data_IF_996694907602
#
_entry.id   IF_996694907602
#
_cell.length_a   1.000
_cell.length_b   1.000
_cell.length_c   1.000
_cell.angle_alpha   90.00
_cell.angle_beta   90.00
_cell.angle_gamma   90.00
#
_symmetry.space_group_name_H-M   'P 1'
#
loop_
_entity.id
_entity.type
_entity.pdbx_description
1 polymer ?
#
# COMPACT_ATOMS: atom_id res chain seq x y z
N UNK A 1 15.31 -7.89 -4.59
CA UNK A 1 13.85 -7.74 -5.15
C UNK A 1 13.25 -7.01 -4.11
N UNK A 2 13.42 -5.55 -4.38
CA UNK A 2 12.79 -4.69 -3.71
C UNK A 2 11.06 -4.75 -3.43
N UNK A 3 10.41 -5.34 -2.54
CA UNK A 3 8.84 -5.59 -2.64
C UNK A 3 8.37 -4.43 -2.32
N UNK A 4 6.58 -4.70 -1.89
CA UNK A 4 6.54 -3.60 -1.36
C UNK A 4 6.02 -3.74 -0.10
N UNK A 5 5.78 -3.02 0.61
CA UNK A 5 4.62 -2.74 2.20
C UNK A 5 3.36 -2.77 2.13
N UNK A 6 2.88 -3.64 2.65
CA UNK A 6 1.30 -3.75 2.41
C UNK A 6 0.98 -3.24 4.18
N UNK A 7 -0.15 -2.72 3.83
CA UNK A 7 -0.95 -2.63 5.67
C UNK A 7 -2.15 -2.45 5.48
N UNK A 8 -2.75 -3.84 5.58
CA UNK A 8 -4.52 -4.30 5.72
C UNK A 8 -5.02 -3.70 6.47
N UNK A 9 -6.11 -2.68 6.35
CA UNK A 9 -7.31 -2.23 7.71
C UNK A 9 -8.77 -2.90 7.15
N UNK A 10 -8.45 -3.89 8.24
CA UNK A 10 -9.94 -4.98 8.37
C UNK A 10 -10.40 -4.34 9.43
N UNK A 11 -11.94 -3.89 8.70
CA UNK A 11 -13.37 -3.67 9.81
C UNK A 11 -14.02 -4.56 10.73
N UNK A 12 -13.72 -4.96 12.01
CA UNK A 12 -14.49 -5.75 12.46
C UNK A 12 -16.05 -5.18 13.37
N UNK A 13 -16.42 -4.03 12.92
CA UNK A 13 -17.91 -3.61 13.48
C UNK A 13 -18.81 -4.33 12.99
N UNK A 14 -19.63 -4.58 13.86
CA UNK A 14 -20.77 -5.07 14.32
C UNK A 14 -21.44 -5.32 12.35
N UNK A 15 -21.66 -3.91 11.74
CA UNK A 15 -22.27 -4.51 10.41
C UNK A 15 -21.80 -5.64 9.39
N UNK A 16 -20.32 -5.51 9.58
CA UNK A 16 -19.45 -6.60 9.55
C UNK A 16 -20.25 -8.16 9.36
N UNK A 17 -21.12 -8.49 10.29
CA UNK A 17 -21.67 -9.12 11.02
C UNK A 17 -23.43 -9.92 9.72
N UNK A 18 -23.06 -8.99 9.09
CA UNK A 18 -24.16 -8.76 7.86
C UNK A 18 -24.04 -10.06 7.14
N UNK A 19 -24.96 -10.71 6.26
CA UNK A 19 -25.50 -11.70 5.64
C UNK A 19 -25.58 -11.48 4.23
N UNK A 20 -25.49 -10.45 3.87
CA UNK A 20 -25.93 -9.83 2.46
C UNK A 20 -24.61 -9.95 1.17
N UNK A 21 -23.10 -10.93 1.66
CA UNK A 21 -22.44 -11.38 0.89
C UNK A 21 -21.88 -12.50 1.96
N UNK A 22 -22.02 -13.92 1.64
CA UNK A 22 -22.22 -15.39 2.17
C UNK A 22 -20.55 -15.29 2.89
N UNK A 23 -20.22 -16.27 4.14
CA UNK A 23 -21.43 -16.58 5.10
C UNK A 23 -21.49 -14.91 5.66
N UNK A 24 -20.45 -14.19 5.89
CA UNK A 24 -20.97 -13.02 6.34
C UNK A 24 -19.81 -11.81 5.60
N UNK A 25 -19.71 -10.39 5.63
CA UNK A 25 -19.01 -9.41 5.42
C UNK A 25 -17.71 -9.72 5.82
N UNK A 26 -17.82 -10.05 6.88
CA UNK A 26 -16.33 -10.06 7.43
C UNK A 26 -15.44 -11.86 7.71
N UNK A 27 -16.43 -12.35 7.49
CA UNK A 27 -15.49 -13.84 6.61
C UNK A 27 -15.46 -14.10 5.33
N UNK A 28 -15.72 -13.38 4.50
CA UNK A 28 -15.47 -12.58 3.03
C UNK A 28 -14.32 -11.56 2.67
N UNK A 29 -14.21 -10.60 4.11
CA UNK A 29 -13.34 -10.49 4.51
C UNK A 29 -11.60 -11.00 4.50
N UNK A 30 -11.91 -11.89 5.53
CA UNK A 30 -10.98 -12.79 5.84
C UNK A 30 -10.30 -13.79 4.61
N UNK A 31 -11.45 -14.30 4.04
CA UNK A 31 -11.03 -15.02 2.68
C UNK A 31 -10.14 -14.56 1.51
N UNK A 32 -11.02 -13.00 1.25
CA UNK A 32 -9.98 -12.31 0.38
C UNK A 32 -8.56 -11.96 0.82
N UNK A 33 -8.65 -11.37 2.06
CA UNK A 33 -7.61 -11.79 2.65
C UNK A 33 -6.23 -12.71 3.05
N UNK A 34 -6.51 -13.65 2.75
CA UNK A 34 -5.81 -14.90 3.20
C UNK A 34 -5.41 -15.32 2.36
N UNK A 35 -6.16 -15.22 0.87
CA UNK A 35 -6.00 -14.87 -0.75
C UNK A 35 -4.83 -14.52 -1.06
N UNK A 36 -5.34 -13.33 -0.52
CA UNK A 36 -3.98 -12.07 -0.68
C UNK A 36 -2.56 -12.50 -0.23
N UNK A 37 -2.22 -12.56 0.74
CA UNK A 37 -1.44 -13.28 1.97
C UNK A 37 -0.86 -14.41 1.10
N UNK A 38 -1.43 -15.63 0.45
CA UNK A 38 -1.20 -16.48 0.23
C UNK A 38 -0.08 -15.98 -1.11
N UNK A 39 -0.54 -15.50 -2.33
CA UNK A 39 0.00 -14.87 -2.89
C UNK A 39 1.16 -14.09 -3.22
N UNK A 40 1.60 -13.41 -1.85
CA UNK A 40 2.26 -12.78 -1.67
C UNK A 40 4.00 -13.00 -2.15
N UNK A 41 4.93 -12.44 -2.65
CA UNK A 41 6.36 -13.19 -2.37
C UNK A 41 7.29 -11.39 -2.11
N UNK A 42 7.85 -12.01 -0.82
CA UNK A 42 8.95 -11.10 -0.49
C UNK A 42 8.20 -9.59 -0.23
N UNK A 43 7.50 -9.42 -0.43
CA UNK A 43 5.99 -8.23 0.69
C UNK A 43 6.18 -8.19 1.95
N UNK A 44 6.06 -7.12 2.20
CA UNK A 44 6.03 -7.21 3.87
C UNK A 44 4.42 -6.86 4.24
N UNK A 45 3.78 -7.91 4.76
CA UNK A 45 1.94 -7.36 5.52
C UNK A 45 2.06 -7.35 6.93
N UNK A 46 1.44 -5.99 6.84
CA UNK A 46 1.01 -6.01 8.32
C UNK A 46 -0.72 -5.54 8.57
N UNK A 47 -1.27 -5.38 9.41
CA UNK A 47 -2.39 -5.85 9.69
C UNK A 47 -3.45 -4.56 10.63
N UNK A 48 -4.15 -4.05 10.82
CA UNK A 48 -4.79 -2.99 11.30
C UNK A 48 -6.39 -3.53 11.41
N UNK A 49 -6.89 -3.38 12.73
CA UNK A 49 -8.11 -4.11 12.97
C UNK A 49 -8.44 -2.43 13.45
N UNK A 50 -9.74 -2.65 13.19
CA UNK A 50 -10.28 -1.18 13.40
C UNK A 50 -12.09 -1.67 13.62
N UNK A 51 -12.58 -0.94 14.45
CA UNK A 51 -14.15 -0.58 14.58
C UNK A 51 -14.44 0.63 15.58
N UNK A 52 -14.71 1.18 16.59
CA UNK A 52 -14.81 2.42 17.11
C UNK A 52 -13.74 3.31 17.55
N UNK A 53 -12.65 2.35 17.71
CA UNK A 53 -11.41 2.52 17.70
C UNK A 53 -10.99 1.49 16.92
N UNK A 54 -8.81 1.99 16.38
CA UNK A 54 -8.06 0.88 15.93
C UNK A 54 -7.10 0.78 16.80
N UNK A 55 -6.39 -0.47 16.02
CA UNK A 55 -4.97 -1.00 16.69
C UNK A 55 -4.43 -1.56 15.46
N UNK A 56 -3.16 -1.43 15.65
CA UNK A 56 -1.91 -2.40 15.13
C UNK A 56 -1.98 -3.71 15.39
N UNK A 57 -2.84 -4.87 14.56
CA UNK A 57 -2.53 -6.08 15.28
C UNK A 57 -1.53 -7.05 14.68
N UNK A 58 -1.09 -6.61 13.54
CA UNK A 58 0.18 -6.84 13.40
C UNK A 58 1.04 -6.08 13.05
N UNK A 59 2.29 -5.95 13.02
CA UNK A 59 3.29 -5.29 12.29
C UNK A 59 3.72 -5.61 11.21
N UNK A 60 4.30 -5.03 10.22
CA UNK A 60 4.63 -5.30 8.88
C UNK A 60 5.87 -6.29 9.30
N UNK A 61 5.62 -7.59 8.74
CA UNK A 61 6.13 -8.80 8.87
C UNK A 61 5.95 -9.42 7.06
N UNK A 62 7.31 -10.38 6.85
CA UNK A 62 7.80 -11.19 5.79
C UNK A 62 6.81 -12.85 6.63
N UNK A 63 6.69 -13.14 7.88
CA UNK A 63 5.87 -14.45 8.39
C UNK A 63 4.89 -14.49 7.85
N UNK A 64 4.21 -14.25 6.15
CA UNK A 64 2.77 -14.82 6.15
C UNK A 64 1.81 -15.99 7.03
N UNK A 65 3.22 -16.85 8.03
CA UNK A 65 2.09 -17.58 8.44
C UNK A 65 1.48 -17.15 10.00
N UNK A 66 2.52 -16.24 10.51
CA UNK A 66 1.88 -15.31 11.75
C UNK A 66 1.10 -14.57 11.04
N UNK A 67 1.04 -14.03 9.97
CA UNK A 67 -0.11 -12.96 9.72
C UNK A 67 -1.39 -13.38 9.14
N UNK A 68 -1.19 -14.37 8.96
CA UNK A 68 -2.55 -15.56 9.22
C UNK A 68 -3.25 -15.99 10.48
N UNK A 69 -2.18 -16.44 11.16
CA UNK A 69 -2.74 -16.82 12.69
C UNK A 69 -3.26 -15.46 13.59
N UNK A 70 -2.77 -14.23 12.88
CA UNK A 70 -3.28 -12.78 13.69
C UNK A 70 -4.84 -12.79 13.03
N UNK A 71 -5.05 -12.70 12.07
CA UNK A 71 -6.26 -12.42 10.74
C UNK A 71 -6.82 -13.44 11.13
N UNK A 72 -6.65 -14.50 11.37
CA UNK A 72 -7.79 -15.31 12.33
C UNK A 72 -8.33 -15.88 13.65
N UNK A 73 -7.77 -14.81 14.45
CA UNK A 73 -8.12 -14.80 15.57
C UNK A 73 -8.76 -13.15 15.68
N UNK A 74 -8.68 -12.52 14.86
CA UNK A 74 -9.74 -11.39 14.90
C UNK A 74 -11.24 -11.40 14.55
N UNK A 75 -11.73 -10.92 15.21
CA UNK A 75 -13.40 -11.07 15.28
C UNK A 75 -13.76 -9.87 15.73
N UNK A 76 -14.82 -9.92 15.56
CA UNK A 76 -16.05 -8.44 15.80
C UNK A 76 -15.79 -8.42 17.88
N UNK A 77 -15.66 -9.26 18.21
CA UNK A 77 -15.77 -9.11 19.38
C UNK A 77 -14.39 -8.32 20.75
N UNK A 78 -13.36 -8.55 19.94
CA UNK A 78 -11.52 -8.07 20.18
C UNK A 78 -11.47 -6.22 20.26
N UNK A 79 -12.91 -5.70 19.64
CA UNK A 79 -12.56 -4.33 19.71
C UNK A 79 -14.23 -3.96 20.47
N UNK A 80 -13.66 -3.41 21.87
CA UNK A 80 -15.14 -3.54 22.72
C UNK A 80 -16.04 -1.83 22.07
N UNK A 81 -15.37 -1.25 21.78
CA UNK A 81 -15.67 -0.10 21.57
C UNK A 81 -16.06 0.23 19.74
N UNK A 82 -17.97 0.35 19.60
CA UNK A 82 -18.50 0.34 18.75
C UNK A 82 -18.28 1.37 17.81
N UNK A 83 -19.01 0.94 16.77
CA UNK A 83 -18.93 2.30 15.77
C UNK A 83 -17.97 1.65 14.42
N UNK A 84 -17.44 2.44 13.73
CA UNK A 84 -16.72 2.95 12.14
C UNK A 84 -15.73 3.73 12.62
N UNK A 85 -14.57 3.71 12.72
CA UNK A 85 -13.39 5.06 12.90
C UNK A 85 -12.49 4.87 11.82
N UNK A 86 -12.72 4.85 10.55
CA UNK A 86 -12.42 4.99 9.01
C UNK A 86 -10.91 5.38 9.35
N UNK A 87 -11.05 7.33 9.44
CA UNK A 87 -9.66 7.82 9.46
C UNK A 87 -8.55 7.30 10.34
N UNK A 88 -9.03 7.00 11.73
CA UNK A 88 -8.01 6.28 12.40
C UNK A 88 -7.50 5.15 12.59
N UNK A 89 -8.29 4.18 11.86
CA UNK A 89 -7.47 3.31 10.92
C UNK A 89 -6.35 3.21 10.03
N UNK A 90 -6.71 4.55 9.25
CA UNK A 90 -5.89 5.18 8.15
C UNK A 90 -4.44 5.55 8.75
N UNK A 91 -4.78 6.45 9.97
CA UNK A 91 -3.74 6.98 10.38
C UNK A 91 -2.95 5.88 11.20
N UNK A 92 -3.42 5.40 11.89
CA UNK A 92 -2.46 3.70 12.27
C UNK A 92 -2.12 2.84 11.34
N UNK A 93 -2.45 3.00 10.38
CA UNK A 93 -1.73 2.05 9.36
C UNK A 93 -0.65 3.22 8.52
N UNK A 94 -1.06 4.12 8.18
CA UNK A 94 -0.28 5.06 7.62
C UNK A 94 1.69 5.63 8.77
N UNK A 95 1.18 5.04 10.51
CA UNK A 95 2.27 4.89 11.20
C UNK A 95 2.84 3.88 11.35
N UNK A 96 2.25 2.74 10.76
CA UNK A 96 2.79 1.21 10.75
C UNK A 96 4.12 1.24 9.94
N UNK A 97 4.33 2.37 8.44
CA UNK A 97 4.92 1.89 7.79
C UNK A 97 6.49 2.70 7.83
N UNK A 98 7.65 2.15 8.09
CA UNK A 98 9.11 2.56 8.53
C UNK A 98 8.74 4.10 7.63
N UNK A 99 9.93 4.55 8.43
CA UNK A 99 10.22 6.26 7.17
C UNK A 99 11.30 5.70 6.22
N UNK A 100 11.90 4.50 6.19
CA UNK A 100 12.55 4.50 4.69
C UNK A 100 11.46 4.25 3.25
N UNK A 101 11.92 5.11 2.36
CA UNK A 101 11.41 5.34 0.67
C UNK A 101 12.21 4.38 0.18
N UNK A 102 12.70 2.93 0.63
CA UNK A 102 13.34 2.27 -0.39
C UNK A 102 12.25 1.63 -1.27
N UNK A 103 10.61 1.79 -0.45
CA UNK A 103 9.73 0.54 -0.94
C UNK A 103 8.45 1.34 -0.64
N UNK A 104 7.64 1.09 -1.83
CA UNK A 104 6.69 1.68 -2.46
C UNK A 104 5.22 1.42 -0.78
N UNK A 105 4.40 2.03 -0.43
CA UNK A 105 3.73 1.80 0.74
C UNK A 105 2.36 2.11 0.33
N UNK A 106 1.49 1.08 0.37
CA UNK A 106 0.07 0.50 0.15
C UNK A 106 -0.32 0.36 1.49
N UNK A 107 -1.80 0.90 1.31
CA UNK A 107 -3.16 0.59 2.46
C UNK A 107 -4.14 0.00 1.26
N UNK A 108 -4.61 -1.40 1.83
CA UNK A 108 -5.41 -1.77 1.60
C UNK A 108 -6.69 -1.90 2.62
N UNK A 109 -7.81 -1.23 2.31
CA UNK A 109 -8.90 -0.89 3.16
C UNK A 109 -9.56 -2.21 3.43
N UNK A 110 -10.68 -2.80 3.77
CA UNK A 110 -11.94 -3.40 3.87
C UNK A 110 -12.74 -3.23 4.90
N UNK A 111 -14.23 -2.59 4.39
CA UNK A 111 -14.96 -2.23 5.23
C UNK A 111 -16.53 -1.87 4.39
N UNK A 112 -17.57 -2.08 5.12
CA UNK A 112 -18.71 -1.37 4.55
C UNK A 112 -18.89 0.10 4.27
N UNK A 113 -17.98 0.37 4.58
CA UNK A 113 -17.64 2.19 4.08
C UNK A 113 -18.75 2.94 4.88
N UNK A 114 -19.64 2.78 6.02
CA UNK A 114 -20.38 3.13 7.07
C UNK A 114 -18.99 4.04 7.82
N UNK A 115 -18.72 5.03 7.59
CA UNK A 115 -17.77 6.07 8.86
C UNK A 115 -19.16 6.85 9.74
N UNK A 116 -18.82 6.61 10.96
CA UNK A 116 -19.54 7.79 12.25
C UNK A 116 -18.83 8.49 13.02
N UNK A 117 -17.33 8.86 12.71
CA UNK A 117 -16.73 8.93 13.47
C UNK A 117 -14.95 9.25 12.91
N UNK A 118 -14.80 9.44 11.92
CA UNK A 118 -13.68 9.15 11.92
C UNK A 118 -13.24 9.84 10.42
N UNK A 119 -13.77 10.79 9.59
CA UNK A 119 -13.43 12.42 8.46
C UNK A 119 -12.41 11.50 7.64
N UNK A 120 -12.76 10.46 7.24
CA UNK A 120 -11.83 9.56 6.07
C UNK A 120 -10.78 10.10 5.45
N UNK A 121 -11.52 10.72 4.62
CA UNK A 121 -10.97 11.83 3.27
C UNK A 121 -10.15 12.75 3.83
N UNK A 122 -9.83 12.95 4.96
CA UNK A 122 -8.85 13.90 5.62
C UNK A 122 -7.32 13.33 5.94
N UNK A 123 -7.74 11.68 6.55
CA UNK A 123 -6.84 11.12 7.13
C UNK A 123 -6.36 10.04 5.37
N UNK A 124 -6.67 9.65 4.62
CA UNK A 124 -6.31 9.25 3.12
C UNK A 124 -5.85 10.68 2.50
N UNK A 125 -5.82 11.84 2.62
CA UNK A 125 -5.23 12.97 1.97
C UNK A 125 -3.90 12.91 2.45
N UNK A 126 -3.63 13.17 4.23
CA UNK A 126 -2.44 13.36 4.60
C UNK A 126 -1.54 11.60 4.30
N UNK A 127 -2.46 10.72 4.27
CA UNK A 127 -1.28 9.29 3.84
C UNK A 127 -0.96 9.72 2.32
N UNK A 128 -1.92 10.12 1.77
CA UNK A 128 -1.15 10.53 0.01
C UNK A 128 0.18 11.24 -0.07
N UNK A 129 0.09 12.09 0.60
CA UNK A 129 1.14 13.10 1.05
C UNK A 129 2.14 12.62 1.10
N UNK A 130 2.45 11.63 1.94
CA UNK A 130 3.56 10.33 2.32
C UNK A 130 3.95 9.91 1.49
N UNK A 131 3.29 9.59 -0.01
CA UNK A 131 3.22 8.56 -0.60
C UNK A 131 2.83 7.40 -0.52
N UNK A 132 1.68 7.17 0.52
CA UNK A 132 1.19 6.12 0.53
C UNK A 132 -0.30 6.04 -0.18
N UNK A 133 -0.58 4.64 -0.95
CA UNK A 133 -1.51 4.40 -1.96
C UNK A 133 -2.71 3.43 -0.62
N UNK A 134 -3.80 4.05 -0.90
CA UNK A 134 -5.05 3.25 -0.76
C UNK A 134 -5.79 3.03 -1.48
N UNK A 135 -5.84 1.63 -1.25
CA UNK A 135 -7.37 0.57 -2.32
C UNK A 135 -8.44 0.50 -0.99
N UNK A 136 -9.35 0.82 -1.36
CA UNK A 136 -10.97 0.76 -0.36
C UNK A 136 -11.57 -0.54 -1.74
N UNK A 137 -11.76 -2.04 -0.87
CA UNK A 137 -12.46 -2.96 -0.85
C UNK A 137 -14.09 -2.66 0.00
N UNK A 138 -14.89 -2.25 -1.08
CA UNK A 138 -16.04 -2.12 -0.22
C UNK A 138 -17.19 -3.57 0.19
N UNK A 139 -17.45 -3.91 1.18
CA UNK A 139 -18.24 -5.09 1.07
C UNK A 139 -19.32 -5.22 2.00
N UNK A 140 -20.43 -5.38 1.19
CA UNK A 140 -21.74 -5.69 1.15
C UNK A 140 -22.94 -5.06 0.12
N UNK A 141 -24.30 -4.63 0.15
CA UNK A 141 -24.99 -4.31 -0.40
C UNK A 141 -25.27 -2.95 -0.11
N UNK A 142 -25.68 -2.11 -1.09
CA UNK A 142 -26.20 -0.76 -1.18
C UNK A 142 -27.39 -1.27 -0.77
N UNK A 143 -28.33 -1.66 -0.61
CA UNK A 143 -29.85 -2.04 -0.64
C UNK A 143 -30.07 -2.27 0.88
N UNK A 144 -29.30 -2.32 1.67
CA UNK A 144 -29.74 -2.51 3.64
C UNK A 144 -29.80 -3.84 4.08
N UNK A 145 -29.11 -3.99 4.65
CA UNK A 145 -29.20 -5.34 5.32
C UNK A 145 -29.64 -5.30 6.73
N UNK A 146 -30.63 -6.47 7.71
CA UNK A 146 -30.44 -5.89 9.16
C UNK A 146 -28.83 -6.91 9.75
N UNK A 147 -28.93 -6.10 10.77
CA UNK A 147 -27.27 -7.25 11.06
C UNK A 147 -28.10 -8.08 12.35
N UNK A 148 -27.17 -9.39 12.02
CA UNK A 148 -27.73 -10.53 12.96
C UNK A 148 -26.62 -10.04 14.46
N UNK A 149 -27.66 -10.96 15.13
CA UNK A 149 -27.34 -11.31 16.82
C UNK A 149 -26.92 -12.56 17.00
N UNK A 150 -25.36 -13.13 17.61
CA UNK A 150 -25.13 -14.36 18.08
C UNK A 150 -24.73 -14.71 19.58
N UNK A 151 -25.42 -15.61 20.11
CA UNK A 151 -24.90 -15.62 21.32
C UNK A 151 -23.74 -15.92 21.66
N UNK A 152 -23.08 -16.33 22.68
CA UNK A 152 -21.61 -17.09 23.01
C UNK A 152 -21.28 -18.19 22.33
N UNK A 153 -22.58 -18.87 21.75
CA UNK A 153 -21.95 -20.55 21.49
C UNK A 153 -22.10 -20.36 19.80
N UNK A 154 -22.18 -18.92 18.87
CA UNK A 154 -22.42 -19.09 17.74
C UNK A 154 -23.67 -18.85 17.12
N UNK A 155 -24.52 -19.39 17.79
CA UNK A 155 -26.34 -19.20 17.49
C UNK A 155 -26.74 -18.24 17.37
N UNK A 156 -27.27 -18.00 16.42
CA UNK A 156 -28.18 -16.69 15.96
C UNK A 156 -29.09 -16.55 16.59
N UNK A 157 -29.31 -15.46 17.45
CA UNK A 157 -30.26 -15.15 18.74
C UNK A 157 -31.59 -14.05 18.27
N UNK A 158 -31.08 -13.70 17.16
CA UNK A 158 -31.95 -12.77 16.73
C UNK A 158 -31.40 -11.23 15.49
N UNK A 159 -31.80 -10.16 15.51
CA UNK A 159 -31.05 -8.84 14.81
C UNK A 159 -30.97 -7.91 16.27
N UNK A 160 -29.99 -7.06 15.32
CA UNK A 160 -29.01 -5.67 16.42
C UNK A 160 -30.42 -5.21 15.93
N UNK A 161 -30.58 -4.24 17.74
CA UNK A 161 -31.73 -3.46 17.77
C UNK A 161 -31.02 -2.21 18.38
N UNK A 162 -31.68 -1.02 17.96
CA UNK A 162 -31.53 0.12 18.66
C UNK A 162 -32.14 0.47 20.06
N UNK A 163 -31.77 1.55 20.95
CA UNK A 163 -32.22 1.89 22.29
C UNK A 163 -33.67 1.65 21.69
N UNK A 164 -34.38 2.14 21.03
CA UNK A 164 -35.65 2.45 20.59
C UNK A 164 -36.22 0.93 19.98
N UNK A 165 -35.72 -0.12 20.06
CA UNK A 165 -36.25 -1.43 19.72
C UNK A 165 -36.08 -1.84 17.91
N UNK A 166 -36.11 -0.59 17.24
CA UNK A 166 -36.27 -0.62 15.42
C UNK A 166 -34.67 -1.63 15.66
N UNK A 167 -35.02 -2.18 14.59
CA UNK A 167 -34.14 -2.99 13.75
C UNK A 167 -32.78 -2.60 13.08
N UNK A 168 -31.45 -2.52 13.86
CA UNK A 168 -30.61 -1.45 13.08
C UNK A 168 -30.54 -2.55 11.37
N UNK A 169 -29.84 -1.66 10.74
CA UNK A 169 -30.03 -1.96 8.96
C UNK A 169 -28.53 -1.22 8.85
N UNK A 170 -27.54 -2.02 8.20
CA UNK A 170 -26.13 -1.66 7.37
C UNK A 170 -26.48 -1.75 5.81
N UNK A 171 -25.81 -0.31 4.73
CA UNK A 171 -25.72 -0.51 3.73
C UNK A 171 -24.26 -0.26 3.23
N UNK A 172 -23.85 -0.71 2.45
CA UNK A 172 -22.43 -0.76 1.95
C UNK A 172 -22.55 1.42 1.51
N UNK A 173 -21.37 2.11 1.76
CA UNK A 173 -21.23 3.45 1.32
C UNK A 173 -20.64 3.94 0.29
N UNK A 174 -20.58 3.29 -0.80
CA UNK A 174 -19.67 3.28 -1.68
C UNK A 174 -18.94 4.39 -1.92
N UNK A 175 -19.73 5.44 -2.08
CA UNK A 175 -19.44 7.28 -2.04
C UNK A 175 -18.06 7.65 -1.22
N UNK A 176 -18.68 7.22 0.01
CA UNK A 176 -17.62 7.39 1.15
C UNK A 176 -16.24 6.67 0.67
N UNK A 177 -16.33 5.60 -0.09
CA UNK A 177 -14.91 4.44 0.08
C UNK A 177 -14.37 4.65 -1.51
N UNK A 178 -15.17 5.85 -2.31
CA UNK A 178 -14.47 5.87 -3.66
C UNK A 178 -13.59 7.30 -3.56
N UNK A 179 -14.31 8.26 -2.22
CA UNK A 179 -13.51 9.51 -2.05
C UNK A 179 -12.56 9.20 -1.59
N UNK A 180 -12.40 8.40 -0.52
CA UNK A 180 -11.05 7.72 0.28
C UNK A 180 -9.84 7.40 -0.95
N UNK A 181 -10.21 6.31 -1.54
CA UNK A 181 -9.14 5.53 -2.45
C UNK A 181 -8.91 7.21 -3.43
N UNK A 182 -9.74 7.60 -4.03
CA UNK A 182 -9.02 8.70 -5.00
C UNK A 182 -8.01 10.15 -4.84
N UNK A 183 -8.88 10.01 -3.08
CA UNK A 183 -8.01 11.12 -2.50
C UNK A 183 -6.00 10.36 -2.32
N UNK A 184 -6.28 9.37 -2.28
CA UNK A 184 -5.00 9.14 -2.11
C UNK A 184 -4.45 7.98 -3.01
N UNK A 185 -4.59 8.26 -4.46
CA UNK A 185 -4.28 7.89 -5.79
C UNK A 185 -4.55 6.67 -5.49
N UNK A 186 -5.29 5.88 -5.00
CA UNK A 186 -6.05 4.82 -5.39
C UNK A 186 -7.01 4.52 -5.69
N UNK A 187 -7.89 3.19 -6.05
CA UNK A 187 -8.99 2.18 -6.86
C UNK A 187 -9.54 1.98 -5.49
N UNK A 188 -11.21 2.20 -6.03
CA UNK A 188 -12.03 1.64 -5.38
C UNK A 188 -12.44 0.04 -5.66
N UNK A 189 -12.47 -1.09 -5.01
CA UNK A 189 -13.23 -2.23 -6.01
C UNK A 189 -14.63 -2.82 -4.71
N UNK A 190 -15.55 -3.10 -5.69
CA UNK A 190 -16.50 -3.25 -4.81
C UNK A 190 -16.49 -5.23 -5.01
N UNK A 191 -16.75 -5.51 -3.59
CA UNK A 191 -16.45 -7.14 -3.33
C UNK A 191 -18.02 -7.84 -3.66
N UNK A 192 -18.07 -8.36 -4.90
CA UNK A 192 -18.79 -9.17 -5.26
C UNK A 192 -18.79 -10.98 -5.31
N UNK A 193 -19.43 -11.62 -5.42
CA UNK A 193 -19.57 -12.90 -5.60
C UNK A 193 -19.26 -13.12 -6.97
N UNK A 194 -17.68 -13.63 -6.90
CA UNK A 194 -17.03 -14.19 -8.56
C UNK A 194 -16.52 -13.08 -8.65
N UNK A 195 -16.25 -11.46 -8.55
CA UNK A 195 -15.31 -10.92 -9.35
C UNK A 195 -13.76 -11.10 -9.06
N UNK A 196 -12.71 -10.79 -10.18
CA UNK A 196 -11.44 -10.87 -9.76
C UNK A 196 -11.03 -9.60 -9.04
N UNK A 197 -11.76 -9.01 -7.83
CA UNK A 197 -11.23 -7.83 -7.74
C UNK A 197 -9.37 -7.84 -7.25
N UNK A 198 -9.30 -8.92 -6.28
CA UNK A 198 -8.62 -9.21 -5.92
C UNK A 198 -7.08 -9.55 -6.80
N UNK A 199 -7.77 -10.28 -7.79
CA UNK A 199 -6.41 -9.97 -9.31
C UNK A 199 -6.11 -8.40 -9.87
N UNK A 200 -7.14 -7.89 -9.61
CA UNK A 200 -7.10 -6.54 -10.49
C UNK A 200 -5.88 -5.95 -9.41
N UNK A 201 -6.15 -5.90 -8.05
CA UNK A 201 -5.36 -5.16 -7.26
C UNK A 201 -3.74 -5.62 -6.99
N UNK A 202 -4.20 -7.17 -7.46
CA UNK A 202 -2.61 -7.76 -7.34
C UNK A 202 -1.90 -7.40 -8.99
N UNK A 203 -2.67 -6.96 -10.35
CA UNK A 203 -1.57 -6.60 -11.08
C UNK A 203 -1.42 -5.43 -10.87
N UNK A 204 -2.27 -4.49 -10.18
CA UNK A 204 -1.52 -2.82 -9.98
C UNK A 204 -0.57 -3.01 -9.46
N UNK A 205 -0.64 -3.84 -8.24
CA UNK A 205 0.78 -4.17 -7.16
C UNK A 205 1.75 -4.12 -8.42
N UNK A 206 1.68 -4.98 -9.05
CA UNK A 206 2.53 -5.86 -9.61
C UNK A 206 3.26 -4.99 -10.78
N UNK A 207 2.34 -3.82 -11.21
CA UNK A 207 2.92 -2.89 -12.19
C UNK A 207 3.38 -1.58 -11.31
N UNK A 208 3.26 -1.71 -10.18
CA UNK A 208 3.72 -0.25 -9.79
C UNK A 208 5.09 -0.92 -8.79
N UNK A 209 5.59 -2.00 -9.02
CA UNK A 209 6.75 -3.01 -8.63
C UNK A 209 8.10 -2.80 -9.55
N UNK A 210 7.67 -2.79 -10.77
CA UNK A 210 7.85 -3.10 -11.58
C UNK A 210 8.35 -1.26 -12.50
N UNK A 211 7.84 -0.58 -12.39
CA UNK A 211 7.95 1.04 -12.45
C UNK A 211 8.85 1.48 -11.34
N UNK A 212 8.90 1.08 -10.30
CA UNK A 212 9.80 1.60 -8.87
C UNK A 212 11.27 0.87 -9.91
N UNK A 213 11.41 -0.44 -9.94
CA UNK A 213 12.59 -1.12 -10.69
C UNK A 213 13.44 -0.37 -11.80
N UNK A 214 12.22 -0.17 -12.64
CA UNK A 214 12.69 1.01 -14.10
C UNK A 214 13.23 2.19 -13.21
N UNK A 215 12.61 3.06 -12.77
CA UNK A 215 12.48 4.41 -11.98
C UNK A 215 14.27 4.08 -11.54
N UNK A 216 14.87 3.07 -10.39
CA UNK A 216 16.02 2.81 -10.15
C UNK A 216 17.14 2.89 -11.12
N UNK A 217 17.08 1.83 -12.28
CA UNK A 217 17.84 1.30 -13.00
C UNK A 217 17.82 2.33 -13.84
N UNK A 218 17.50 4.21 -13.92
CA UNK A 218 18.15 5.19 -14.36
C UNK A 218 19.44 5.91 -13.73
N UNK A 219 20.43 5.44 -13.41
CA UNK A 219 21.80 6.09 -13.53
C UNK A 219 22.43 5.52 -12.32
N UNK A 220 23.61 4.47 -13.14
CA UNK A 220 24.42 4.30 -13.29
C UNK A 220 25.12 4.82 -13.78
N UNK A 221 26.11 5.59 -13.51
CA UNK A 221 26.68 5.96 -14.89
C UNK A 221 27.95 5.59 -14.60
N UNK A 222 27.98 4.21 -15.85
CA UNK A 222 29.77 3.41 -15.12
C UNK A 222 30.35 4.79 -15.90
N UNK A 223 31.74 4.92 -15.14
CA UNK A 223 32.59 5.88 -15.65
C UNK A 223 33.59 5.00 -16.00
N UNK A 224 33.53 5.38 -17.94
CA UNK A 224 34.59 5.01 -18.88
C UNK A 224 35.10 5.55 -19.47
N UNK A 225 36.08 6.69 -18.17
CA UNK A 225 36.79 7.59 -18.42
C UNK A 225 38.01 6.61 -19.11
N UNK A 226 38.49 5.41 -18.58
CA UNK A 226 39.59 4.63 -18.63
C UNK A 226 39.78 4.62 -20.07
N UNK A 227 38.82 4.33 -21.05
CA UNK A 227 39.21 4.54 -22.51
C UNK A 227 39.44 5.93 -23.08
N UNK A 228 38.83 6.90 -22.21
CA UNK A 228 39.78 8.17 -22.57
C UNK A 228 41.33 8.94 -22.42
N UNK A 229 41.04 8.10 -20.93
CA UNK A 229 42.56 8.44 -20.24
C UNK A 229 43.93 7.73 -20.56
N UNK A 230 43.58 6.29 -20.91
CA UNK A 230 44.44 5.66 -21.72
C UNK A 230 45.27 6.27 -22.87
N UNK A 231 44.33 6.65 -23.75
CA UNK A 231 44.94 7.58 -24.88
C UNK A 231 45.49 8.54 -24.69
N UNK A 232 45.27 9.62 -23.67
CA UNK A 232 45.73 10.22 -23.46
C UNK A 232 46.83 10.45 -22.60
N UNK A 233 47.06 9.60 -21.72
CA UNK A 233 48.23 9.03 -20.87
C UNK A 233 49.52 9.04 -21.88
N UNK A 234 49.06 8.28 -23.16
CA UNK A 234 50.38 7.76 -23.98
C UNK A 234 50.24 8.65 -25.03
N UNK A 235 49.48 10.08 -25.44
CA UNK A 235 49.90 10.93 -25.81
C UNK A 235 50.94 11.40 -25.44
N UNK A 236 50.55 12.11 -23.99
CA UNK A 236 51.88 12.74 -22.86
C UNK A 236 52.82 11.87 -23.13
N UNK A 237 53.16 10.93 -22.91
CA UNK A 237 54.46 10.04 -23.20
C UNK A 237 54.78 10.03 -23.93
N UNK A 238 54.52 9.80 -25.58
CA UNK A 238 54.89 10.52 -26.72
C UNK A 238 55.17 11.60 -27.03
N UNK A 239 54.60 12.43 -26.42
CA UNK A 239 55.00 14.09 -26.55
C UNK A 239 56.39 14.50 -25.48
N UNK A 240 56.13 13.65 -24.51
CA UNK A 240 57.39 13.93 -24.01
C UNK A 240 59.16 12.87 -24.29
N UNK A 241 58.89 11.80 -25.18
CA UNK A 241 59.92 11.76 -26.07
C UNK A 241 60.47 11.90 -27.12
N UNK A 242 59.36 12.95 -27.97
CA UNK A 242 60.38 13.70 -28.82
C UNK A 242 61.06 15.24 -27.86
N UNK A 243 62.12 15.54 -28.34
CA UNK A 243 63.29 16.69 -28.23
C UNK A 243 62.19 17.86 -28.92
N UNK A 244 62.20 18.75 -27.62
CA UNK A 244 61.98 20.47 -28.69
C UNK A 244 63.13 20.41 -29.58
N UNK A 245 62.95 20.47 -31.08
CA UNK A 245 63.55 21.20 -31.97
C UNK A 245 63.81 22.52 -31.49
N UNK A 246 64.57 23.20 -30.84
CA UNK A 246 64.85 24.71 -30.65
C UNK A 246 64.79 25.41 -32.32
N UNK A 247 63.72 25.80 -32.89
CA UNK A 247 63.97 26.59 -34.22
C UNK A 247 65.43 27.33 -34.06
N UNK A 248 66.69 27.38 -35.02
CA UNK A 248 67.34 28.07 -35.24
C UNK A 248 66.51 29.40 -35.56
N UNK A 249 67.23 30.45 -34.72
CA UNK A 249 66.74 31.63 -35.40
C UNK A 249 67.73 31.96 -36.51
N UNK A 250 67.03 32.34 -37.89
CA UNK A 250 67.99 32.55 -38.97
C UNK A 250 68.59 33.88 -38.69
N UNK A 251 69.73 33.81 -38.20
CA UNK A 251 70.41 35.32 -38.14
C UNK A 251 69.87 36.05 -40.11
N UNK A 252 68.94 37.05 -40.00
CA UNK A 252 68.62 37.69 -41.27
C UNK A 252 70.09 38.66 -41.10
N UNK A 253 71.11 38.21 -42.29
CA UNK A 253 71.95 39.04 -42.53
C UNK A 253 71.06 40.65 -43.46
N UNK A 254 71.66 41.87 -43.09
CA UNK A 254 71.01 42.71 -43.65
C UNK A 254 71.61 42.60 -45.18
N UNK A 255 70.73 43.48 -46.39
CA UNK A 255 70.65 43.78 -47.63
C UNK A 255 71.45 44.14 -48.26
N UNK A 256 72.41 44.95 -47.35
CA UNK A 256 73.79 46.07 -48.02
C UNK A 256 75.13 45.60 -47.79
N UNK A 257 75.65 44.52 -47.47
CA UNK A 257 77.12 44.15 -47.76
C UNK A 257 77.07 43.30 -49.15
#
# INVERSE_FOLDING_TARGET
REGIDMVVAIDLSRSMLAEDVAPNRLAKAKFELKTLIERLQGDRIGIVAFAGDAFLACPLTTDYSAALMILDALDTKVIPEQGTAIGRALEIAAKAFPEEKDRQHLIILLTDGEDHLGKPVEAAEAAAEKGIRIYAIGIGSPSGVPIPTFNNHGMKTGLLRDNQGNVVTTRLDEMTLRRVALSANGKYYPARPGSGELDEILREIAGMEKSEIESKVFTNFEERYHWALLPALVFIILSSAFPERKPKIASRKPWWA
#
